data_IF_904821148608
#
_entry.id   IF_904821148608
#
_cell.length_a   1.000
_cell.length_b   1.000
_cell.length_c   1.000
_cell.angle_alpha   90.00
_cell.angle_beta   90.00
_cell.angle_gamma   90.00
#
_symmetry.space_group_name_H-M   'P 1'
#
loop_
_entity.id
_entity.type
_entity.pdbx_description
1 polymer ?
#
# COMPACT_ATOMS: atom_id res chain seq x y z
N UNK A 1 -6.04 9.89 44.63
CA UNK A 1 -5.83 9.07 44.07
C UNK A 1 -6.53 8.06 43.50
N UNK A 2 -7.24 8.19 42.23
CA UNK A 2 -8.20 7.41 40.99
C UNK A 2 -7.63 6.85 40.17
N UNK A 3 -8.12 5.12 40.29
CA UNK A 3 -7.82 4.33 40.01
C UNK A 3 -8.18 4.37 38.25
N UNK A 4 -6.58 4.36 37.09
CA UNK A 4 -6.76 4.22 35.91
C UNK A 4 -7.09 2.75 35.17
N UNK A 5 -7.63 2.28 35.16
CA UNK A 5 -7.76 0.96 34.95
C UNK A 5 -9.19 0.71 33.98
N UNK A 6 -8.68 1.84 33.23
CA UNK A 6 -8.99 1.68 31.71
C UNK A 6 -8.64 -0.05 30.93
N UNK A 7 -9.70 -0.97 31.31
CA UNK A 7 -9.80 -1.92 30.36
C UNK A 7 -9.56 -1.95 29.04
N UNK A 8 -8.73 -2.04 28.17
CA UNK A 8 -8.58 -2.05 26.79
C UNK A 8 -8.74 -3.14 26.39
N UNK A 9 -9.97 -3.38 25.96
CA UNK A 9 -10.30 -5.13 25.48
C UNK A 9 -9.38 -5.09 23.82
N UNK A 10 -8.97 -6.46 23.73
CA UNK A 10 -8.14 -6.48 22.74
C UNK A 10 -9.11 -6.27 21.39
N UNK A 11 -8.28 -5.80 20.56
CA UNK A 11 -8.73 -5.47 19.10
C UNK A 11 -8.70 -6.50 18.27
N UNK A 12 -9.63 -7.42 18.12
CA UNK A 12 -9.41 -8.80 17.29
C UNK A 12 -9.86 -7.89 15.67
N UNK A 13 -8.79 -7.73 15.24
CA UNK A 13 -8.57 -8.07 13.62
C UNK A 13 -9.66 -8.76 12.90
N UNK A 14 -10.85 -7.89 12.63
CA UNK A 14 -11.72 -9.01 11.96
C UNK A 14 -11.89 -8.48 10.45
N UNK A 15 -11.22 -9.23 9.49
CA UNK A 15 -11.16 -9.09 7.99
C UNK A 15 -12.70 -9.89 7.84
N UNK A 16 -13.85 -8.58 7.24
CA UNK A 16 -14.84 -8.92 6.62
C UNK A 16 -16.18 -8.25 7.50
N UNK A 17 -16.76 -8.14 6.40
CA UNK A 17 -18.36 -7.06 6.24
C UNK A 17 -18.18 -5.65 6.10
N UNK A 18 -18.34 -5.25 4.97
CA UNK A 18 -18.02 -4.16 4.82
C UNK A 18 -18.77 -2.48 5.10
N UNK A 19 -19.54 -3.01 6.16
CA UNK A 19 -20.69 -1.38 6.50
C UNK A 19 -20.10 -1.20 7.72
N UNK A 20 -18.96 -1.90 8.60
CA UNK A 20 -18.31 -1.12 9.37
C UNK A 20 -17.06 -2.09 9.88
N UNK A 21 -15.98 -2.22 9.44
CA UNK A 21 -14.59 -1.91 9.29
C UNK A 21 -14.14 -1.02 10.23
N UNK A 22 -13.79 -1.47 11.57
CA UNK A 22 -12.81 -1.24 12.58
C UNK A 22 -11.94 0.04 11.80
N UNK A 23 -11.50 0.99 11.90
CA UNK A 23 -10.52 1.87 11.34
C UNK A 23 -9.19 1.55 11.25
N UNK A 24 -8.81 0.72 12.06
CA UNK A 24 -7.78 -0.61 12.36
C UNK A 24 -7.49 -1.34 10.86
N UNK A 25 -8.93 -2.01 11.17
CA UNK A 25 -9.07 -3.38 9.92
C UNK A 25 -8.83 -2.26 8.79
N UNK A 26 -9.94 -1.65 8.16
CA UNK A 26 -10.01 -0.57 7.19
C UNK A 26 -8.50 -0.22 7.06
N UNK A 27 -7.61 0.26 7.59
CA UNK A 27 -6.66 1.05 6.99
C UNK A 27 -5.54 -0.06 6.74
N UNK A 28 -5.52 -1.68 7.75
CA UNK A 28 -4.80 -2.42 6.71
C UNK A 28 -5.45 -2.63 5.09
N UNK A 29 -6.42 -3.14 5.33
CA UNK A 29 -7.43 -3.46 3.99
C UNK A 29 -7.04 -2.46 2.86
N UNK A 30 -6.75 -1.34 3.35
CA UNK A 30 -6.25 -0.53 2.15
C UNK A 30 -5.11 -0.06 1.62
N UNK A 31 -3.94 -0.82 2.98
CA UNK A 31 -2.89 -0.73 2.45
C UNK A 31 -2.12 -2.37 1.55
N UNK A 32 -2.83 -3.26 2.03
CA UNK A 32 -2.83 -4.31 1.57
C UNK A 32 -3.69 -4.21 -0.40
N UNK A 33 -4.67 -3.60 -0.40
CA UNK A 33 -5.41 -3.05 -1.94
C UNK A 33 -3.87 -2.32 -2.49
N UNK A 34 -3.22 -1.07 -2.14
CA UNK A 34 -2.52 -0.53 -2.22
C UNK A 34 -1.06 -1.50 -2.77
N UNK A 35 -1.09 -1.84 -1.93
CA UNK A 35 -0.04 -3.03 -2.00
C UNK A 35 -0.15 -4.18 -3.30
N UNK A 36 -1.30 -4.51 -3.78
CA UNK A 36 -1.91 -5.47 -4.88
C UNK A 36 -1.27 -4.41 -5.70
N UNK A 37 -1.88 -3.35 -5.99
CA UNK A 37 -2.25 -2.14 -7.02
C UNK A 37 -0.75 -1.47 -7.44
N UNK A 38 0.05 -1.75 -6.51
CA UNK A 38 1.31 -1.64 -6.81
C UNK A 38 2.54 -2.92 -7.44
N UNK A 39 2.09 -3.81 -7.22
CA UNK A 39 2.49 -4.94 -7.51
C UNK A 39 1.95 -5.36 -9.37
N UNK A 40 0.75 -5.15 -9.25
CA UNK A 40 -0.02 -5.00 -10.53
C UNK A 40 0.51 -4.01 -11.96
N UNK A 41 0.88 -2.46 -11.11
CA UNK A 41 1.76 -1.66 -11.71
C UNK A 41 3.00 -1.97 -12.19
N UNK A 42 3.89 -3.04 -11.10
CA UNK A 42 4.80 -3.40 -11.43
C UNK A 42 4.96 -4.32 -12.44
N UNK A 43 4.08 -4.96 -12.64
CA UNK A 43 3.77 -6.18 -13.63
C UNK A 43 3.47 -5.27 -14.77
N UNK A 44 2.95 -4.21 -15.23
CA UNK A 44 2.74 -4.06 -16.45
C UNK A 44 3.34 -2.40 -16.62
N UNK A 45 4.29 -2.59 -16.23
CA UNK A 45 5.33 -1.14 -16.34
C UNK A 45 5.78 -1.18 -17.72
N UNK A 46 6.15 -1.69 -18.56
CA UNK A 46 6.70 -1.90 -19.45
C UNK A 46 5.59 -1.89 -20.70
N UNK A 47 4.40 -2.20 -20.62
CA UNK A 47 3.41 -2.26 -21.21
C UNK A 47 2.84 -0.63 -21.32
N UNK A 48 2.86 -0.03 -20.05
CA UNK A 48 2.62 1.53 -19.86
C UNK A 48 3.56 2.28 -20.44
N UNK A 49 4.70 2.05 -20.31
CA UNK A 49 5.81 2.79 -21.26
C UNK A 49 5.94 2.56 -22.85
N UNK A 50 5.23 1.51 -23.41
CA UNK A 50 5.25 0.93 -24.82
C UNK A 50 3.82 2.08 -25.02
N UNK A 51 3.32 1.53 -24.68
CA UNK A 51 2.00 2.53 -25.43
C UNK A 51 2.08 4.00 -25.17
N UNK A 52 2.62 4.40 -23.95
CA UNK A 52 3.22 5.84 -23.93
C UNK A 52 4.16 6.55 -25.23
N UNK A 53 4.76 5.74 -25.31
CA UNK A 53 5.66 6.14 -26.99
C UNK A 53 4.34 5.93 -27.82
N UNK A 54 3.99 4.73 -27.95
CA UNK A 54 2.96 4.75 -29.20
C UNK A 54 2.09 5.39 -29.63
N UNK A 55 1.62 6.31 -28.35
CA UNK A 55 0.59 7.86 -28.16
C UNK A 55 1.72 8.86 -28.58
N UNK A 56 2.95 8.75 -28.77
CA UNK A 56 3.44 9.89 -28.63
C UNK A 56 3.56 10.90 -27.42
N UNK A 57 3.62 10.52 -26.19
CA UNK A 57 3.68 10.95 -25.39
C UNK A 57 5.10 11.15 -25.15
N UNK A 58 6.11 9.89 -25.30
CA UNK A 58 7.43 9.66 -24.79
C UNK A 58 7.83 9.61 -25.91
N UNK A 59 9.48 9.67 -25.92
CA UNK A 59 9.89 9.35 -26.81
C UNK A 59 10.67 8.29 -27.14
N UNK A 60 10.47 7.45 -28.17
CA UNK A 60 11.33 5.89 -27.98
C UNK A 60 12.68 6.16 -27.63
N UNK A 61 13.40 6.96 -27.78
CA UNK A 61 15.20 7.27 -26.87
C UNK A 61 15.01 7.44 -25.50
N UNK A 62 13.94 8.07 -25.01
CA UNK A 62 13.55 8.14 -23.37
C UNK A 62 13.22 6.99 -23.07
N UNK A 63 12.35 5.73 -23.90
CA UNK A 63 11.70 4.81 -23.07
C UNK A 63 12.29 4.17 -22.04
N UNK A 64 13.52 3.58 -22.10
CA UNK A 64 14.64 2.56 -20.99
C UNK A 64 14.85 3.79 -20.04
N UNK A 65 14.80 5.27 -19.68
CA UNK A 65 14.69 5.99 -18.76
C UNK A 65 13.78 5.74 -18.33
N UNK A 66 12.69 6.22 -18.64
CA UNK A 66 11.47 6.19 -17.82
C UNK A 66 10.98 4.74 -17.37
N UNK A 67 11.23 3.67 -17.84
CA UNK A 67 10.62 2.61 -17.28
C UNK A 67 11.80 2.13 -15.93
N UNK A 68 13.12 2.91 -16.32
CA UNK A 68 13.79 2.68 -14.73
C UNK A 68 13.12 3.58 -13.43
N UNK A 69 12.95 4.84 -14.35
CA UNK A 69 12.15 6.35 -13.40
C UNK A 69 10.79 5.62 -13.01
N UNK A 70 9.90 4.82 -13.45
CA UNK A 70 8.64 4.29 -13.36
C UNK A 70 8.93 2.98 -11.66
N UNK A 71 9.99 2.28 -12.13
CA UNK A 71 10.44 1.34 -11.32
C UNK A 71 10.77 1.98 -9.94
N UNK A 72 11.56 2.87 -10.32
CA UNK A 72 12.57 3.37 -8.61
C UNK A 72 10.63 4.30 -7.98
N UNK A 73 10.06 4.87 -8.59
CA UNK A 73 8.91 5.33 -8.02
C UNK A 73 7.98 3.82 -7.33
N UNK A 74 7.85 3.32 -8.14
CA UNK A 74 6.57 2.23 -7.76
C UNK A 74 7.20 1.48 -6.39
N UNK A 75 8.96 1.22 -6.22
CA UNK A 75 9.82 0.68 -5.88
C UNK A 75 9.77 1.48 -4.13
N UNK A 76 9.51 2.82 -4.46
CA UNK A 76 9.78 3.81 -3.60
C UNK A 76 8.12 3.67 -2.44
N UNK A 77 7.40 3.82 -3.90
CA UNK A 77 5.68 3.32 -3.41
C UNK A 77 5.60 2.62 -2.10
N UNK A 78 5.56 1.26 -2.63
CA UNK A 78 6.13 -0.16 -2.32
C UNK A 78 7.01 0.08 -0.86
N UNK A 79 8.15 0.77 -0.75
CA UNK A 79 8.48 1.00 0.41
C UNK A 79 7.87 1.37 1.45
N UNK A 80 7.07 2.45 1.38
CA UNK A 80 6.20 3.39 1.74
C UNK A 80 5.24 2.58 2.50
N UNK A 81 4.30 1.67 1.83
CA UNK A 81 3.12 1.19 2.05
C UNK A 81 3.78 -0.34 2.77
N UNK A 82 4.77 -0.61 2.40
CA UNK A 82 5.23 -1.89 3.49
C UNK A 82 5.52 -1.74 4.78
N UNK A 83 6.61 -0.09 4.86
CA UNK A 83 6.74 0.29 6.77
C UNK A 83 5.44 0.87 7.02
N UNK A 84 4.31 1.47 6.69
CA UNK A 84 2.72 1.60 7.52
C UNK A 84 2.16 0.22 7.84
N UNK A 85 2.58 -0.84 6.63
CA UNK A 85 1.83 -1.83 6.98
C UNK A 85 2.08 -2.97 8.02
N UNK A 86 3.71 -2.66 8.09
CA UNK A 86 4.61 -3.32 10.08
C UNK A 86 4.10 -2.48 10.81
N UNK A 87 4.03 -0.84 10.80
CA UNK A 87 3.52 0.31 12.06
C UNK A 87 2.10 -0.27 12.52
N UNK A 88 1.17 -0.56 11.72
CA UNK A 88 0.05 -0.96 11.89
C UNK A 88 -0.12 -2.48 12.40
N UNK A 89 0.62 -3.00 11.84
CA UNK A 89 0.62 -4.46 12.99
C UNK A 89 1.15 -4.73 13.76
N UNK A 90 2.23 -4.05 13.91
CA UNK A 90 3.16 -3.82 15.36
C UNK A 90 1.61 -2.88 16.46
N UNK A 91 1.37 -2.22 16.23
CA UNK A 91 0.35 -1.80 16.76
C UNK A 91 -0.61 -2.31 17.47
N UNK A 92 -1.38 -3.01 16.20
CA UNK A 92 -2.55 -4.24 16.35
C UNK A 92 -2.31 -4.91 17.62
N UNK A 93 -0.80 -5.62 17.30
CA UNK A 93 0.23 -6.94 17.90
C UNK A 93 0.10 -6.24 19.44
N UNK A 94 0.46 -5.43 19.79
CA UNK A 94 0.87 -4.36 20.97
C UNK A 94 -0.43 -4.00 21.40
N UNK A 95 -1.66 -3.97 21.28
CA UNK A 95 -2.94 -3.76 21.91
C UNK A 95 -4.30 -5.19 22.07
N UNK A 96 -3.26 -6.05 21.77
CA UNK A 96 -4.13 -7.58 21.87
C UNK A 96 -3.46 -8.52 22.83
#
# INVERSE_FOLDING_TARGET
>A
MTDTSKLRRPVRLRIGHGNRLEPETRQVTLLLLLLIGIFGATVAHDEFVAEAVQRGWLAAARAETAEVLFCAVLFACFAVVQTRLMACLKSARDAG
#
